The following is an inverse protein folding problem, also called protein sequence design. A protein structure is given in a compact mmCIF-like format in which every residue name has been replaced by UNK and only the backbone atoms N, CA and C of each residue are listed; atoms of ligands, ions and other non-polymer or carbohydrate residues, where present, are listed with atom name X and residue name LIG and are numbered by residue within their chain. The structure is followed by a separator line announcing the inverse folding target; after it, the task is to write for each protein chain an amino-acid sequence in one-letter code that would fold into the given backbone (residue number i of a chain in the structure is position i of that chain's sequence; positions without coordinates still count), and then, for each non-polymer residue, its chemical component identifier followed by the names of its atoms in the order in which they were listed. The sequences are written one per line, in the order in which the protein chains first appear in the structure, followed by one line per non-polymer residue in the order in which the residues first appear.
data_IF_937554732971
#
_entry.id   IF_937554732971
#
_cell.length_a   1.000
_cell.length_b   1.000
_cell.length_c   1.000
_cell.angle_alpha   90.00
_cell.angle_beta   90.00
_cell.angle_gamma   90.00
#
_symmetry.space_group_name_H-M   'P 1'
#
loop_
_entity.id
_entity.type
_entity.pdbx_description
1 polymer ?
#
# COMPACT_ATOMS: atom_id res chain seq x y z
N UNK A 1 -4.16 -35.67 -13.07
CA UNK A 1 -5.28 -35.17 -12.04
C UNK A 1 -5.35 -33.52 -11.70
N UNK A 2 -3.88 -32.83 -11.58
CA UNK A 2 -4.08 -31.33 -11.31
C UNK A 2 -4.72 -30.53 -12.39
N UNK A 3 -4.34 -30.64 -14.04
CA UNK A 3 -4.91 -29.93 -14.80
C UNK A 3 -6.33 -30.19 -14.91
N UNK A 4 -6.96 -31.25 -14.64
CA UNK A 4 -8.54 -31.20 -14.55
C UNK A 4 -9.16 -30.40 -13.26
N UNK A 5 -8.57 -30.57 -12.32
CA UNK A 5 -8.79 -29.59 -11.22
C UNK A 5 -8.47 -27.85 -11.00
N UNK A 6 -7.57 -27.67 -12.17
CA UNK A 6 -7.51 -26.13 -12.14
C UNK A 6 -8.66 -25.93 -13.26
N UNK A 7 -8.88 -26.84 -14.33
CA UNK A 7 -10.14 -26.62 -15.44
C UNK A 7 -11.35 -26.15 -14.69
N UNK A 8 -11.06 -27.26 -13.56
CA UNK A 8 -12.93 -27.10 -12.91
C UNK A 8 -12.22 -25.42 -11.87
N UNK A 9 -12.02 -24.39 -11.64
CA UNK A 9 -11.58 -23.51 -10.92
C UNK A 9 -11.65 -24.02 -9.60
N UNK A 10 -11.01 -25.64 -9.17
CA UNK A 10 -10.65 -25.87 -8.18
C UNK A 10 -8.93 -25.47 -7.57
N UNK A 11 -8.74 -24.35 -7.70
CA UNK A 11 -7.55 -23.58 -7.59
C UNK A 11 -7.03 -24.10 -6.48
N UNK A 12 -7.23 -24.70 -5.09
CA UNK A 12 -7.02 -24.61 -3.97
C UNK A 12 -6.21 -26.10 -3.59
N UNK A 13 -7.25 -27.31 -4.44
CA UNK A 13 -7.20 -29.10 -4.79
C UNK A 13 -5.49 -28.76 -5.71
N UNK A 14 -6.13 -27.73 -6.65
CA UNK A 14 -4.72 -27.93 -7.97
C UNK A 14 -3.50 -27.35 -7.61
N UNK A 15 -3.48 -26.37 -6.67
CA UNK A 15 -2.42 -25.99 -5.95
C UNK A 15 -1.83 -27.15 -5.08
N UNK A 16 -2.18 -27.91 -4.41
CA UNK A 16 -1.59 -28.75 -3.86
C UNK A 16 -1.20 -30.14 -4.42
N UNK A 17 -1.98 -30.04 -5.47
CA UNK A 17 -1.45 -31.49 -6.32
C UNK A 17 -0.41 -31.23 -7.24
N UNK A 18 -0.21 -29.41 -7.77
CA UNK A 18 0.74 -28.88 -8.39
C UNK A 18 2.53 -29.15 -7.87
N UNK A 19 1.86 -28.72 -5.92
CA UNK A 19 3.12 -29.03 -5.25
C UNK A 19 3.60 -30.28 -4.96
N UNK A 20 2.25 -30.86 -5.01
CA UNK A 20 3.22 -32.68 -4.85
C UNK A 20 3.84 -33.22 -6.43
N UNK A 21 3.59 -32.54 -7.22
CA UNK A 21 3.88 -32.95 -8.61
C UNK A 21 5.60 -32.65 -8.77
N UNK A 22 5.62 -31.13 -8.35
CA UNK A 22 6.86 -30.38 -7.94
C UNK A 22 8.16 -30.98 -7.31
N UNK A 23 7.50 -31.51 -6.50
CA UNK A 23 8.10 -32.29 -5.44
C UNK A 23 8.64 -33.13 -5.73
N UNK A 24 8.05 -34.23 -6.56
CA UNK A 24 8.21 -35.70 -6.63
C UNK A 24 9.22 -36.01 -8.02
N UNK A 25 8.19 -34.90 -8.98
CA UNK A 25 9.18 -34.83 -10.35
C UNK A 25 9.36 -33.66 -10.86
N UNK A 26 10.58 -33.20 -10.22
CA UNK A 26 11.09 -32.26 -10.12
C UNK A 26 12.43 -32.01 -11.52
N UNK A 27 12.27 -33.42 -12.65
CA UNK A 27 12.86 -32.80 -13.99
C UNK A 27 12.26 -33.91 -15.04
N UNK A 28 11.12 -33.39 -14.86
CA UNK A 28 9.65 -33.87 -16.05
C UNK A 28 9.73 -32.72 -16.70
N UNK A 29 9.81 -33.28 -17.95
CA UNK A 29 9.80 -32.22 -19.15
C UNK A 29 8.11 -31.11 -18.83
N UNK A 30 7.61 -31.41 -17.77
CA UNK A 30 6.05 -30.95 -17.54
C UNK A 30 5.97 -30.02 -16.20
N UNK A 31 7.46 -29.82 -16.00
CA UNK A 31 7.61 -29.40 -14.12
C UNK A 31 7.55 -27.42 -14.70
N UNK A 32 7.79 -26.98 -16.02
CA UNK A 32 8.02 -25.37 -16.16
C UNK A 32 6.13 -25.60 -15.73
N UNK A 33 5.42 -26.21 -16.90
CA UNK A 33 4.27 -25.86 -16.91
C UNK A 33 3.27 -25.69 -15.58
N UNK A 34 4.04 -27.16 -15.23
CA UNK A 34 3.72 -27.06 -13.56
C UNK A 34 3.92 -26.08 -12.55
N UNK A 35 4.94 -25.64 -12.28
CA UNK A 35 5.16 -24.59 -11.71
C UNK A 35 4.37 -23.49 -11.89
N UNK A 36 4.32 -23.00 -13.13
CA UNK A 36 3.17 -21.72 -13.64
C UNK A 36 2.04 -21.75 -13.39
N UNK A 37 1.55 -23.20 -13.72
CA UNK A 37 0.11 -23.08 -13.23
C UNK A 37 0.12 -23.19 -11.82
N UNK A 38 1.01 -23.57 -10.71
CA UNK A 38 0.67 -23.62 -9.28
C UNK A 38 0.68 -21.92 -8.76
N UNK A 39 1.81 -21.40 -9.39
CA UNK A 39 1.71 -19.74 -8.86
C UNK A 39 0.02 -19.10 -9.78
N UNK A 40 -0.19 -19.26 -10.94
CA UNK A 40 -1.37 -18.70 -11.09
C UNK A 40 -2.88 -19.14 -10.32
N UNK A 41 -2.51 -20.68 -9.83
CA UNK A 41 -3.45 -21.26 -8.94
C UNK A 41 -4.01 -19.86 -7.51
N UNK A 42 -2.45 -19.27 -7.09
CA UNK A 42 -2.59 -18.99 -5.64
C UNK A 42 -2.83 -17.29 -6.62
N UNK A 43 -2.83 -16.93 -7.78
CA UNK A 43 -3.44 -15.39 -8.35
C UNK A 43 -5.06 -15.59 -8.11
N UNK A 44 -5.81 -16.60 -9.00
CA UNK A 44 -6.74 -16.60 -8.63
C UNK A 44 -7.36 -17.38 -7.46
N UNK A 45 -7.21 -17.44 -6.46
CA UNK A 45 -7.28 -17.44 -5.23
C UNK A 45 -7.00 -16.01 -3.99
N UNK A 46 -6.30 -15.10 -5.18
CA UNK A 46 -6.15 -13.79 -4.63
C UNK A 46 -7.05 -13.27 -4.66
N UNK A 47 -7.70 -12.37 -3.07
CA UNK A 47 -8.84 -11.87 -3.11
C UNK A 47 -8.62 -10.25 -3.83
N UNK A 48 -9.74 -9.46 -3.57
CA UNK A 48 -9.96 -8.26 -3.88
C UNK A 48 -8.97 -7.26 -2.70
N UNK A 49 -8.36 -6.23 -2.52
CA UNK A 49 -7.53 -5.24 -1.71
C UNK A 49 -8.00 -5.20 -0.45
N UNK A 50 -9.80 -5.28 -0.22
CA UNK A 50 -9.91 -4.97 0.84
C UNK A 50 -10.17 -6.50 1.95
N UNK A 51 -9.66 -7.44 1.60
CA UNK A 51 -9.64 -9.13 2.28
C UNK A 51 -8.21 -9.09 2.79
N UNK A 52 -8.25 -10.13 3.75
CA UNK A 52 -6.41 -10.65 3.51
C UNK A 52 -5.86 -11.13 2.35
N UNK A 53 -4.75 -10.41 2.38
CA UNK A 53 -4.00 -11.02 1.21
C UNK A 53 -2.87 -11.92 1.40
N UNK A 54 -3.21 -12.64 2.00
CA UNK A 54 -2.00 -14.22 2.24
C UNK A 54 -2.00 -14.39 1.15
N UNK A 55 -2.98 -15.21 0.15
CA UNK A 55 -2.74 -15.84 -0.91
C UNK A 55 -2.13 -14.80 -1.91
N UNK A 56 -2.15 -13.60 -1.84
CA UNK A 56 -2.05 -12.38 -2.67
C UNK A 56 -0.07 -12.25 -2.67
N UNK A 57 0.44 -12.55 -1.13
CA UNK A 57 2.06 -12.68 -1.05
C UNK A 57 2.26 -14.45 -1.75
N UNK A 58 1.39 -15.04 -1.57
CA UNK A 58 2.21 -16.81 -2.42
C UNK A 58 1.92 -16.55 -3.80
N UNK A 59 0.96 -16.01 -4.01
CA UNK A 59 1.15 -16.07 -5.41
C UNK A 59 2.56 -15.09 -5.82
N UNK A 60 3.11 -14.25 -5.34
CA UNK A 60 4.03 -13.58 -5.73
C UNK A 60 5.38 -13.95 -5.11
N UNK A 61 5.56 -14.90 -4.03
CA UNK A 61 6.59 -15.39 -4.03
C UNK A 61 6.76 -16.80 -5.26
N UNK A 62 5.68 -17.21 -5.47
CA UNK A 62 5.60 -18.26 -6.70
C UNK A 62 5.63 -18.10 -8.11
N UNK A 63 5.49 -16.71 -8.29
CA UNK A 63 5.63 -15.80 -9.38
C UNK A 63 7.06 -15.69 -9.61
N UNK A 64 7.73 -15.06 -8.29
CA UNK A 64 8.85 -14.80 -8.85
C UNK A 64 9.81 -15.85 -8.73
N UNK A 65 9.61 -16.76 -8.57
CA UNK A 65 10.16 -17.88 -7.82
C UNK A 65 10.33 -18.77 -9.19
N UNK A 66 9.13 -18.86 -10.38
CA UNK A 66 9.52 -19.05 -11.99
C UNK A 66 9.95 -18.18 -12.51
N UNK A 67 10.01 -16.74 -12.32
CA UNK A 67 11.17 -16.15 -13.65
C UNK A 67 11.99 -15.99 -13.40
N UNK A 68 12.48 -16.14 -12.21
CA UNK A 68 13.95 -16.05 -12.12
C UNK A 68 14.11 -17.56 -12.76
N UNK A 69 13.70 -18.98 -12.25
CA UNK A 69 14.12 -20.34 -12.98
C UNK A 69 13.87 -20.48 -14.19
N UNK A 70 12.82 -19.55 -14.94
CA UNK A 70 12.49 -20.02 -16.31
C UNK A 70 12.66 -18.52 -17.08
N UNK A 71 13.85 -17.69 -16.98
CA UNK A 71 13.86 -16.38 -17.54
C UNK A 71 13.63 -16.50 -18.84
N UNK A 72 13.46 -16.96 -20.00
CA UNK A 72 13.33 -17.30 -20.95
C UNK A 72 11.98 -18.28 -21.75
N UNK A 73 10.47 -18.07 -20.41
CA UNK A 73 9.62 -18.64 -20.90
C UNK A 73 8.75 -18.00 -21.52
N UNK A 74 7.87 -18.31 -22.17
CA UNK A 74 6.90 -17.85 -22.96
C UNK A 74 5.86 -16.90 -21.96
N UNK A 75 5.76 -17.43 -21.08
CA UNK A 75 4.77 -17.06 -19.56
C UNK A 75 5.18 -15.69 -19.04
N UNK A 76 6.64 -15.38 -19.07
CA UNK A 76 7.26 -14.51 -18.54
C UNK A 76 6.26 -12.71 -18.87
N UNK A 77 6.19 -12.50 -19.84
CA UNK A 77 5.64 -11.62 -19.84
C UNK A 77 3.96 -11.31 -19.00
N UNK A 78 3.27 -12.89 -19.39
CA UNK A 78 1.80 -12.66 -18.68
C UNK A 78 2.36 -12.55 -17.19
N UNK A 79 3.63 -12.88 -16.39
CA UNK A 79 3.94 -12.85 -15.07
C UNK A 79 4.09 -11.74 -14.76
N UNK A 80 4.80 -10.93 -15.54
CA UNK A 80 5.51 -9.39 -15.05
C UNK A 80 3.94 -8.81 -15.00
N UNK A 81 2.88 -8.62 -15.84
CA UNK A 81 1.98 -8.01 -16.16
C UNK A 81 0.89 -8.61 -14.86
N UNK A 82 1.10 -9.98 -14.28
CA UNK A 82 -0.01 -10.39 -12.54
C UNK A 82 0.96 -9.90 -11.90
N UNK A 83 2.49 -9.87 -11.93
CA UNK A 83 2.86 -9.19 -10.66
C UNK A 83 3.04 -7.87 -10.27
N UNK A 84 2.75 -6.98 -11.11
CA UNK A 84 2.17 -5.52 -11.25
C UNK A 84 1.40 -5.59 -10.75
N UNK A 85 0.00 -6.21 -10.62
CA UNK A 85 -1.27 -6.44 -10.54
C UNK A 85 -1.52 -6.59 -8.56
N UNK A 86 -0.93 -7.50 -8.72
CA UNK A 86 -0.39 -8.30 -7.26
C UNK A 86 0.16 -7.35 -6.41
N UNK A 87 1.23 -6.60 -6.96
CA UNK A 87 1.28 -5.76 -5.82
C UNK A 87 0.96 -4.22 -5.65
N UNK A 88 0.20 -3.84 -6.75
CA UNK A 88 -0.70 -3.10 -6.51
C UNK A 88 -1.52 -3.93 -5.37
N UNK A 89 -2.54 -4.41 -5.78
CA UNK A 89 -3.14 -5.01 -4.29
C UNK A 89 -2.81 -5.01 -3.13
N UNK A 90 -1.53 -5.07 -3.29
CA UNK A 90 -0.87 -4.50 -1.57
C UNK A 90 -0.88 -2.99 -0.81
N UNK A 91 -0.46 -2.62 -2.36
CA UNK A 91 -0.84 -0.78 -2.54
C UNK A 91 -1.58 -0.42 -1.75
N UNK A 92 -2.84 -0.67 -2.67
CA UNK A 92 -4.57 -0.90 -2.18
C UNK A 92 -4.66 -1.15 -1.04
N UNK A 93 -4.13 -2.57 -0.47
CA UNK A 93 -4.30 -2.47 1.11
C UNK A 93 -4.03 -1.44 1.87
N UNK A 94 -3.25 -1.34 2.12
CA UNK A 94 -2.51 -0.33 2.68
C UNK A 94 -3.11 0.56 2.88
N UNK A 95 -3.00 1.04 1.60
CA UNK A 95 -3.73 2.92 1.84
C UNK A 95 -5.10 3.05 2.21
N UNK A 96 -6.35 1.32 1.62
CA UNK A 96 -7.39 1.16 2.76
C UNK A 96 -7.51 1.23 4.15
N UNK A 97 -6.68 0.48 4.41
CA UNK A 97 -6.27 0.39 5.49
C UNK A 97 -5.73 1.81 6.82
N UNK A 98 -5.16 2.36 6.11
CA UNK A 98 -4.63 3.50 6.66
C UNK A 98 -5.91 4.78 6.65
N UNK A 99 -6.54 4.56 5.34
CA UNK A 99 -7.83 5.59 4.86
C UNK A 99 -9.13 5.54 5.56
N UNK A 100 -9.25 4.02 6.67
CA UNK A 100 -10.11 3.84 7.23
C UNK A 100 -9.67 4.54 8.57
N UNK A 101 -9.04 4.51 9.12
CA UNK A 101 -8.55 5.26 10.59
C UNK A 101 -8.97 6.74 10.25
N UNK A 102 -8.44 7.28 9.16
CA UNK A 102 -8.97 8.97 8.57
C UNK A 102 -10.77 8.98 8.59
N UNK A 103 -11.33 8.25 8.21
CA UNK A 103 -12.42 8.43 7.93
C UNK A 103 -13.16 8.18 8.95
N UNK A 104 -12.77 7.40 10.38
CA UNK A 104 -13.51 7.22 11.15
C UNK A 104 -12.95 8.33 12.01
N UNK A 105 -12.21 9.41 12.04
CA UNK A 105 -11.76 10.43 12.84
C UNK A 105 -10.64 10.34 13.96
N UNK A 106 -9.91 8.82 13.43
CA UNK A 106 -8.78 8.72 14.30
C UNK A 106 -7.39 9.25 13.42
N UNK A 107 -7.67 10.44 13.64
CA UNK A 107 -6.21 11.00 13.12
C UNK A 107 -4.88 10.57 13.06
N UNK A 108 -4.46 10.31 14.85
CA UNK A 108 -3.38 10.18 15.20
C UNK A 108 -2.95 8.76 14.60
N UNK A 109 -3.89 8.23 14.26
CA UNK A 109 -3.53 6.71 13.92
C UNK A 109 -3.66 6.50 12.54
N UNK A 110 -4.51 7.22 12.24
CA UNK A 110 -4.60 7.46 10.15
C UNK A 110 -3.11 8.11 10.26
N UNK A 111 -2.11 9.00 10.60
CA UNK A 111 -1.32 9.47 10.26
C UNK A 111 0.18 7.98 10.46
N UNK A 112 -0.36 7.61 11.53
CA UNK A 112 0.94 6.66 11.66
C UNK A 112 1.07 5.96 10.36
N UNK A 113 -0.43 5.19 10.26
CA UNK A 113 -0.83 4.24 9.50
C UNK A 113 -0.38 4.57 7.71
N UNK A 114 -0.53 5.41 7.68
CA UNK A 114 -0.38 6.62 6.15
C UNK A 114 0.90 6.66 5.95
N UNK A 115 1.57 7.15 6.89
CA UNK A 115 2.96 6.85 6.91
C UNK A 115 3.57 5.71 6.65
N UNK A 116 3.83 4.79 7.44
CA UNK A 116 3.57 2.88 7.72
C UNK A 116 3.28 2.83 5.72
N UNK A 117 2.36 2.90 5.26
CA UNK A 117 2.26 2.84 4.13
C UNK A 117 2.87 3.31 2.72
N UNK A 118 3.54 4.42 3.20
CA UNK A 118 4.35 5.60 2.29
C UNK A 118 6.08 4.64 2.30
N UNK A 119 6.09 4.34 3.80
CA UNK A 119 7.13 3.01 4.06
C UNK A 119 7.14 2.11 3.23
N UNK A 120 6.19 1.53 3.15
CA UNK A 120 6.29 0.22 3.05
C UNK A 120 6.25 0.06 1.34
N UNK A 121 5.68 1.02 0.72
CA UNK A 121 5.22 0.88 -0.64
C UNK A 121 5.25 2.62 -1.18
N UNK A 122 6.59 2.89 -1.28
CA UNK A 122 7.38 4.20 -1.87
C UNK A 122 6.75 4.43 -2.77
N UNK A 123 7.03 3.60 -4.18
CA UNK A 123 6.33 3.67 -5.18
C UNK A 123 4.69 3.89 -5.63
N UNK A 124 4.27 3.80 -4.49
CA UNK A 124 2.31 3.46 -4.58
C UNK A 124 1.72 4.71 -5.80
N UNK A 125 0.65 4.51 -6.45
CA UNK A 125 -0.20 5.09 -7.44
C UNK A 125 -0.63 6.30 -6.33
N UNK A 126 -1.00 5.58 -4.87
CA UNK A 126 -1.83 6.48 -3.68
C UNK A 126 -1.10 7.88 -3.07
N UNK A 127 0.53 7.49 -3.70
CA UNK A 127 1.28 7.96 -2.56
C UNK A 127 0.86 9.46 -3.12
N UNK A 128 0.86 10.32 -3.86
CA UNK A 128 0.22 12.11 -3.51
C UNK A 128 -1.01 12.00 -2.75
N UNK A 129 -2.03 11.05 -2.84
CA UNK A 129 -3.17 11.29 -1.96
C UNK A 129 -2.89 10.70 -0.57
N UNK A 130 -2.08 9.71 -0.14
CA UNK A 130 -1.56 9.96 1.35
C UNK A 130 -0.90 10.70 1.83
N UNK A 131 0.13 11.56 0.78
CA UNK A 131 0.61 12.33 1.34
C UNK A 131 -0.39 13.75 1.91
N UNK A 132 -1.25 13.97 1.02
CA UNK A 132 -2.45 14.60 1.34
C UNK A 132 -3.33 14.62 2.72
N UNK A 133 -3.23 13.08 2.72
CA UNK A 133 -3.99 12.95 3.66
C UNK A 133 -3.36 12.64 5.01
N UNK A 134 -2.13 12.83 4.87
CA UNK A 134 -1.38 13.00 6.12
C UNK A 134 -1.16 14.35 6.72
N UNK A 135 -0.98 15.29 5.62
CA UNK A 135 -1.20 16.83 5.91
C UNK A 135 -2.68 17.19 6.20
N UNK A 136 -3.97 16.83 5.96
CA UNK A 136 -5.21 17.04 6.93
C UNK A 136 -5.41 16.43 7.76
N UNK A 137 -4.93 15.24 8.06
CA UNK A 137 -5.08 14.58 9.31
C UNK A 137 -4.26 15.21 10.62
N UNK A 138 -2.93 15.24 9.93
CA UNK A 138 -2.14 16.30 11.33
C UNK A 138 -3.13 18.01 11.49
N UNK A 139 -3.27 18.46 10.52
CA UNK A 139 -3.91 19.54 11.03
C UNK A 139 -5.55 19.16 11.43
N UNK A 140 -6.02 18.35 11.45
CA UNK A 140 -7.36 17.84 12.27
C UNK A 140 -7.29 17.58 13.70
N UNK A 141 -5.65 17.31 13.60
CA UNK A 141 -5.18 16.36 15.48
C UNK A 141 -4.78 17.71 15.84
N UNK A 142 -4.15 18.55 15.04
CA UNK A 142 -3.75 20.05 15.56
C UNK A 142 -4.88 20.57 16.45
N UNK A 143 -6.08 20.66 15.92
CA UNK A 143 -7.02 21.71 15.68
C UNK A 143 -8.17 21.20 16.88
N UNK A 144 -8.16 20.11 16.99
CA UNK A 144 -8.85 18.87 17.75
C UNK A 144 -8.42 18.55 19.17
N UNK A 145 -6.96 19.48 19.42
CA UNK A 145 -6.03 19.34 20.69
C UNK A 145 -6.00 20.18 21.95
N UNK A 146 -5.80 19.77 22.94
CA UNK A 146 -5.86 20.75 24.05
C UNK A 146 -4.35 21.67 23.73
N UNK A 147 -4.64 23.46 24.00
CA UNK A 147 -3.93 23.92 23.52
C UNK A 147 -2.65 23.93 23.91
N UNK A 148 -1.84 22.99 25.10
CA UNK A 148 -0.86 22.89 25.74
C UNK A 148 0.22 22.00 24.80
N UNK A 149 -0.45 21.41 23.71
CA UNK A 149 -0.54 20.59 22.36
C UNK A 149 -0.51 20.87 21.23
N UNK A 150 -0.92 21.68 21.30
CA UNK A 150 -1.71 22.48 19.54
C UNK A 150 -0.33 22.71 19.18
N UNK A 151 0.68 23.50 19.67
CA UNK A 151 1.87 24.59 18.90
C UNK A 151 2.98 23.16 18.32
N UNK A 152 3.08 21.47 19.47
CA UNK A 152 3.79 20.81 18.47
C UNK A 152 3.65 20.30 17.51
N UNK A 153 2.05 19.90 17.69
CA UNK A 153 1.12 19.51 16.34
C UNK A 153 0.88 20.03 15.78
N UNK A 154 0.95 21.37 15.71
CA UNK A 154 0.97 22.41 13.87
C UNK A 154 2.53 22.68 12.99
N UNK A 155 3.53 22.40 14.41
CA UNK A 155 4.54 22.15 13.86
C UNK A 155 4.97 20.81 13.42
N UNK A 156 4.34 19.59 13.53
CA UNK A 156 4.61 18.51 12.49
C UNK A 156 3.65 18.52 11.64
N UNK A 157 2.66 19.25 11.57
CA UNK A 157 1.84 19.67 10.16
C UNK A 157 2.91 20.17 9.31
N UNK A 158 3.24 21.52 9.64
CA UNK A 158 3.96 22.23 8.56
C UNK A 158 5.24 21.44 7.98
N UNK A 159 5.74 20.45 8.67
CA UNK A 159 7.07 19.72 7.97
C UNK A 159 6.04 18.75 6.90
N UNK A 160 5.04 17.76 7.57
CA UNK A 160 4.31 17.38 6.70
C UNK A 160 3.93 17.48 4.97
N UNK A 161 3.32 19.12 5.42
CA UNK A 161 2.83 20.33 4.60
C UNK A 161 4.31 20.78 3.43
N UNK A 162 5.23 20.99 3.99
CA UNK A 162 6.59 20.94 3.25
C UNK A 162 7.25 20.05 2.40
N UNK A 163 7.17 18.41 2.48
CA UNK A 163 7.20 17.79 1.88
C UNK A 163 6.37 17.22 0.52
N UNK A 164 4.91 17.31 1.39
CA UNK A 164 4.27 17.42 0.22
C UNK A 164 3.83 18.69 -0.76
N UNK A 165 4.43 19.95 -0.58
CA UNK A 165 4.45 20.77 -1.79
C UNK A 165 5.22 20.58 -2.28
N UNK A 166 6.94 19.92 -1.85
CA UNK A 166 8.14 19.99 -2.72
C UNK A 166 7.91 18.87 -3.56
N UNK A 167 7.44 17.51 -3.65
CA UNK A 167 6.92 16.69 -4.20
C UNK A 167 5.99 16.75 -5.39
N UNK A 168 4.97 17.54 -4.83
CA UNK A 168 3.83 17.47 -5.36
C UNK A 168 2.88 19.27 -5.98
N UNK A 169 3.91 20.23 -5.97
CA UNK A 169 3.96 21.39 -6.57
C UNK A 169 2.72 21.92 -7.04
N UNK A 170 2.29 20.78 -7.99
CA UNK A 170 1.21 21.32 -9.17
C UNK A 170 -0.14 20.12 -8.76
N UNK A 171 -0.21 19.72 -7.32
CA UNK A 171 -1.21 19.09 -6.74
C UNK A 171 -2.44 19.72 -6.59
N UNK A 172 -3.79 19.02 -7.00
CA UNK A 172 -5.62 19.52 -7.30
C UNK A 172 -5.91 19.77 -5.63
N UNK A 173 -4.81 19.48 -4.54
CA UNK A 173 -4.92 19.45 -3.63
C UNK A 173 -4.20 21.07 -2.75
N UNK A 174 -3.24 21.25 -3.43
CA UNK A 174 -2.22 22.43 -3.18
C UNK A 174 -3.43 23.46 -2.21
N UNK A 175 -3.95 24.13 -2.87
CA UNK A 175 -4.63 25.38 -2.29
C UNK A 175 -5.50 25.01 -1.36
N UNK A 176 -5.83 23.90 -1.08
CA UNK A 176 -6.19 23.51 0.34
C UNK A 176 -5.10 23.61 1.68
N UNK A 177 -4.36 22.65 1.50
CA UNK A 177 -2.95 22.57 2.17
C UNK A 177 -2.15 23.71 2.35
N UNK A 178 -2.61 24.60 1.26
CA UNK A 178 -1.76 25.78 1.53
C UNK A 178 -2.70 27.22 2.91
N UNK A 179 -3.81 27.00 2.68
CA UNK A 179 -4.86 27.55 3.54
C UNK A 179 -4.40 27.02 5.12
N UNK A 180 -4.56 25.43 5.03
CA UNK A 180 -4.42 24.80 6.06
C UNK A 180 -2.69 25.15 6.73
N UNK A 181 -1.97 25.24 6.40
CA UNK A 181 -0.61 25.60 6.42
C UNK A 181 -0.37 27.30 7.04
N UNK A 182 -1.34 28.09 6.17
CA UNK A 182 -1.32 29.39 6.68
C UNK A 182 -1.86 29.61 8.09
N UNK A 183 -3.45 29.03 8.56
CA UNK A 183 -3.96 28.75 9.62
C UNK A 183 -2.83 28.24 10.70
N UNK A 184 -2.05 27.22 10.59
CA UNK A 184 -1.24 26.55 11.42
C UNK A 184 -0.17 27.94 12.26
N UNK A 185 0.40 28.25 10.77
CA UNK A 185 1.23 29.47 11.20
C UNK A 185 1.07 30.58 11.79
N UNK A 186 -0.25 31.33 11.26
CA UNK A 186 -1.54 32.21 12.61
C UNK A 186 -1.10 32.20 14.13
N UNK A 187 -1.65 30.92 13.99
CA UNK A 187 -1.75 30.33 15.12
C UNK A 187 -0.78 30.64 16.11
N UNK A 188 0.34 29.51 15.31
CA UNK A 188 1.82 29.72 16.02
C UNK A 188 2.12 31.55 16.40
N UNK A 189 1.98 31.95 15.18
CA UNK A 189 2.50 33.73 15.88
C UNK A 189 1.67 34.31 16.65
N UNK A 190 0.79 34.15 16.86
CA UNK A 190 -0.13 34.93 18.49
C UNK A 190 0.13 33.87 19.91
N UNK A 191 0.57 32.80 19.44
CA UNK A 191 0.99 32.03 20.51
C UNK A 191 2.50 32.72 21.39
N UNK A 192 3.36 33.10 19.99
CA UNK A 192 4.30 33.70 21.02
C UNK A 192 4.63 35.16 21.10
N UNK A 193 3.55 35.24 20.68
CA UNK A 193 3.20 37.24 21.07
C UNK A 193 2.68 37.06 22.79
N UNK A 194 1.78 36.09 23.11
CA UNK A 194 1.35 35.70 24.23
C UNK A 194 2.66 35.20 25.29
N UNK A 195 3.51 34.60 24.79
CA UNK A 195 4.62 34.09 25.78
C UNK A 195 5.31 35.44 26.03
N UNK A 196 5.55 36.49 24.78
CA UNK A 196 6.62 37.20 25.01
C UNK A 196 5.82 38.35 25.81
N UNK A 197 4.81 38.51 26.15
CA UNK A 197 4.02 39.74 27.02
C UNK A 197 4.05 38.91 28.33
N UNK A 198 4.19 37.93 28.83
CA UNK A 198 4.16 37.58 30.00
C UNK A 198 5.57 37.43 31.37
#
# INVERSE_FOLDING_TARGET
VYKRQYKNRDYDTAATLLDDFRRKFGRSAFIEDAEGMYALCFYYLSPGPSRDQTMTGQALIAINEFMSRYPHSEQIENFKTINTELTQRLHDKAYLNAYTYYKIGRYKSAIVSLKNALKQYPESSHREEIMYLIVDASYRFASNSVAEKQTDRYLAMLDSYLSFKEEFPESKHIKEVDRMAQHARDYLDRNKQEDNNI
#
